data_IF_058131285667
#
_entry.id   IF_058131285667
#
_cell.length_a   1.000
_cell.length_b   1.000
_cell.length_c   1.000
_cell.angle_alpha   90.00
_cell.angle_beta   90.00
_cell.angle_gamma   90.00
#
_symmetry.space_group_name_H-M   'P 1'
#
loop_
_entity.id
_entity.type
_entity.pdbx_description
1 polymer ?
#
# COMPACT_ATOMS: atom_id res chain seq x y z
N UNK A 1 12.05 -8.46 13.29
CA UNK A 1 11.31 -7.28 14.41
C UNK A 1 12.76 -6.61 14.97
N UNK A 2 13.77 -6.53 15.59
CA UNK A 2 14.43 -5.57 16.76
C UNK A 2 14.40 -4.88 16.55
N UNK A 3 14.61 -3.98 15.54
CA UNK A 3 14.65 -2.82 14.84
C UNK A 3 13.75 -1.51 15.22
N UNK A 4 12.66 -2.05 15.09
CA UNK A 4 11.37 -1.62 15.42
C UNK A 4 10.96 -1.46 16.62
N UNK A 5 11.33 -1.65 17.85
CA UNK A 5 11.38 -1.64 18.90
C UNK A 5 12.33 -0.14 19.21
N UNK A 6 13.64 -0.14 18.65
CA UNK A 6 14.28 1.00 19.26
C UNK A 6 14.28 1.84 18.41
N UNK A 7 13.13 2.03 17.35
CA UNK A 7 13.11 3.65 16.87
C UNK A 7 11.45 4.24 17.80
N UNK A 8 10.89 3.39 18.16
CA UNK A 8 9.31 3.88 19.17
C UNK A 8 7.93 3.62 18.14
N UNK A 9 8.31 3.10 16.85
CA UNK A 9 7.10 3.42 16.02
C UNK A 9 6.05 1.97 16.52
N UNK A 10 7.14 1.13 17.19
CA UNK A 10 5.85 -0.42 18.23
C UNK A 10 5.46 0.51 18.95
N UNK A 11 6.13 1.10 19.85
CA UNK A 11 4.81 1.99 21.01
C UNK A 11 3.78 2.64 20.94
N UNK A 12 4.14 3.51 19.66
CA UNK A 12 2.83 4.09 19.23
C UNK A 12 1.88 3.09 18.32
N UNK A 13 1.99 2.27 17.34
CA UNK A 13 1.64 1.34 17.17
C UNK A 13 0.17 0.81 18.27
N UNK A 14 1.08 0.02 19.27
CA UNK A 14 0.60 -0.21 20.20
C UNK A 14 -0.58 0.56 21.26
N UNK A 15 0.43 1.95 21.44
CA UNK A 15 -0.87 3.13 21.85
C UNK A 15 -2.38 3.42 20.66
N UNK A 16 -1.94 3.35 19.31
CA UNK A 16 -3.16 3.27 18.48
C UNK A 16 -4.33 2.47 18.79
N UNK A 17 -3.71 1.36 18.74
CA UNK A 17 -4.52 0.19 19.43
C UNK A 17 -5.18 0.31 20.53
N UNK A 18 -4.60 0.54 21.43
CA UNK A 18 -5.38 0.81 22.60
C UNK A 18 -6.20 2.03 22.71
N UNK A 19 -5.81 3.10 22.62
CA UNK A 19 -7.22 4.29 22.05
C UNK A 19 -7.87 3.79 21.13
N UNK A 20 -7.44 2.59 19.92
CA UNK A 20 -8.79 2.41 19.38
C UNK A 20 -9.58 1.16 19.73
N UNK A 21 -9.55 0.87 21.38
CA UNK A 21 -10.58 -0.33 21.77
C UNK A 21 -10.21 -1.97 20.97
N UNK A 22 -8.85 -1.85 20.61
CA UNK A 22 -8.35 -3.09 20.02
C UNK A 22 -8.14 -4.34 20.89
N UNK A 23 -7.85 -4.98 20.68
CA UNK A 23 -7.14 -6.44 21.79
C UNK A 23 -6.19 -7.14 20.57
N UNK A 24 -5.01 -6.92 21.51
CA UNK A 24 -3.67 -7.83 21.40
C UNK A 24 -3.27 -8.73 21.25
N UNK A 25 -3.10 -9.73 20.02
CA UNK A 25 -2.58 -10.88 19.82
C UNK A 25 -1.49 -11.29 19.08
N UNK A 26 -0.77 -12.07 19.42
CA UNK A 26 0.79 -12.70 19.03
C UNK A 26 0.18 -12.66 17.60
N UNK A 27 0.69 -12.20 16.39
CA UNK A 27 1.25 -12.73 14.60
C UNK A 27 2.18 -13.71 14.93
N UNK A 28 2.45 -13.80 13.60
CA UNK A 28 3.53 -14.47 13.23
C UNK A 28 4.95 -13.68 12.63
N UNK A 29 6.43 -13.97 12.90
CA UNK A 29 7.15 -13.28 12.48
C UNK A 29 7.66 -12.32 13.96
N UNK A 30 6.53 -12.44 15.09
CA UNK A 30 6.71 -11.11 15.92
C UNK A 30 6.09 -10.33 15.86
N UNK A 31 5.07 -10.17 14.88
CA UNK A 31 3.96 -9.46 14.56
C UNK A 31 3.00 -9.46 15.77
N UNK A 32 2.28 -8.07 16.05
CA UNK A 32 1.66 -7.78 17.06
C UNK A 32 0.12 -7.63 16.31
N UNK A 33 -0.90 -8.70 16.27
CA UNK A 33 -2.26 -8.12 15.80
C UNK A 33 -3.33 -7.17 16.85
N UNK A 34 -3.63 -6.11 16.72
CA UNK A 34 -4.55 -5.72 17.01
C UNK A 34 -6.13 -5.67 16.26
N UNK A 35 -6.43 -6.77 17.35
CA UNK A 35 -8.11 -6.89 16.42
C UNK A 35 -8.99 -6.12 16.97
N UNK A 36 -10.11 -5.85 16.25
CA UNK A 36 -11.62 -5.43 16.67
C UNK A 36 -11.34 -3.82 16.61
N UNK A 37 -10.61 -2.65 16.12
CA UNK A 37 -10.11 -1.84 15.97
C UNK A 37 -11.55 -1.01 16.13
N UNK A 38 -12.43 -0.24 16.42
CA UNK A 38 -13.45 -0.27 16.66
C UNK A 38 -13.70 1.71 16.13
N UNK A 39 -12.56 2.41 15.78
CA UNK A 39 -12.78 4.08 15.15
C UNK A 39 -12.82 3.71 13.60
N UNK A 40 -13.50 4.80 13.21
CA UNK A 40 -13.98 4.64 11.79
C UNK A 40 -12.90 5.09 11.47
N UNK A 41 -11.64 6.56 11.58
CA UNK A 41 -10.42 6.26 10.70
C UNK A 41 -9.36 5.23 11.07
N UNK A 42 -8.40 4.92 10.12
CA UNK A 42 -8.32 5.22 8.80
C UNK A 42 -9.83 4.07 8.40
N UNK A 43 -10.05 4.07 6.80
CA UNK A 43 -11.03 3.87 6.06
C UNK A 43 -10.87 2.02 6.07
N UNK A 44 -9.41 1.64 6.10
CA UNK A 44 -8.97 0.53 5.92
C UNK A 44 -9.67 -0.52 6.69
N UNK A 45 -9.67 -1.50 6.31
CA UNK A 45 -10.31 -2.75 6.91
C UNK A 45 -8.65 -2.86 7.63
N UNK A 46 -7.70 -3.14 6.90
CA UNK A 46 -6.44 -3.40 8.20
C UNK A 46 -5.10 -2.77 8.03
N UNK A 47 -4.36 -2.24 8.66
CA UNK A 47 -3.19 -1.51 8.81
C UNK A 47 -1.60 -1.41 9.67
N UNK A 48 -0.94 -0.93 9.29
CA UNK A 48 0.58 -1.15 9.89
C UNK A 48 0.99 -0.21 10.31
N UNK A 49 1.12 -0.03 11.88
CA UNK A 49 2.34 0.54 12.62
C UNK A 49 3.17 0.48 13.30
N UNK A 50 4.31 0.58 12.65
CA UNK A 50 5.54 -0.29 13.14
C UNK A 50 5.57 -2.04 13.48
N UNK A 51 5.21 -2.03 14.24
CA UNK A 51 5.70 -3.71 14.85
C UNK A 51 3.86 -4.39 14.60
N UNK A 52 3.12 -3.16 14.80
CA UNK A 52 1.53 -3.59 14.95
C UNK A 52 0.88 -3.58 13.81
N UNK A 53 0.14 -4.74 13.56
CA UNK A 53 -0.80 -4.66 12.42
C UNK A 53 -2.18 -4.73 12.92
N UNK A 54 -2.97 -3.59 12.67
CA UNK A 54 -4.32 -3.09 13.31
C UNK A 54 -5.46 -3.18 12.42
N UNK A 55 -6.36 -3.88 12.73
CA UNK A 55 -7.25 -4.98 11.94
C UNK A 55 -8.53 -4.48 12.76
N UNK A 56 -10.10 -4.01 11.55
CA UNK A 56 -11.20 -4.05 12.23
C UNK A 56 -11.80 -5.10 12.31
N UNK A 57 -11.53 -6.38 11.81
CA UNK A 57 -11.79 -8.10 11.86
C UNK A 57 -10.94 -8.60 13.07
N UNK A 58 -11.13 -9.99 13.02
CA UNK A 58 -10.89 -10.62 14.02
C UNK A 58 -9.33 -10.97 14.12
N UNK A 59 -8.44 -11.44 14.79
CA UNK A 59 -7.00 -11.83 14.48
C UNK A 59 -7.05 -12.96 13.35
N UNK A 60 -8.16 -13.61 14.29
CA UNK A 60 -8.01 -15.30 13.36
C UNK A 60 -8.55 -15.00 11.96
N UNK A 61 -8.87 -13.86 11.69
CA UNK A 61 -9.38 -13.73 10.44
C UNK A 61 -8.79 -13.26 9.67
N UNK A 62 -7.55 -12.67 9.95
CA UNK A 62 -6.35 -12.11 9.42
C UNK A 62 -5.10 -13.45 9.02
N UNK A 63 -5.20 -14.31 10.13
CA UNK A 63 -3.79 -14.96 9.98
C UNK A 63 -4.33 -16.01 9.24
N UNK A 64 -5.79 -16.37 8.44
CA UNK A 64 -6.58 -17.43 8.06
C UNK A 64 -5.42 -17.80 6.61
N UNK A 65 -5.44 -18.85 6.08
CA UNK A 65 -4.37 -18.79 4.74
C UNK A 65 -5.00 -18.51 3.43
N UNK A 66 -6.36 -17.94 3.80
CA UNK A 66 -6.92 -17.17 2.42
C UNK A 66 -6.76 -15.83 2.70
N UNK A 67 -6.02 -15.57 3.66
CA UNK A 67 -5.67 -13.86 4.20
C UNK A 67 -4.05 -13.84 3.94
N UNK A 68 -3.37 -14.83 3.78
CA UNK A 68 -1.51 -15.01 3.85
C UNK A 68 -1.10 -13.78 3.12
N UNK A 69 -1.49 -13.45 1.71
CA UNK A 69 -1.18 -12.15 0.88
C UNK A 69 -1.35 -11.06 1.67
N UNK A 70 -2.50 -10.89 2.31
CA UNK A 70 -2.75 -9.69 3.06
C UNK A 70 -1.95 -9.32 3.99
N UNK A 71 -1.70 -10.22 4.71
CA UNK A 71 -0.98 -10.34 5.77
C UNK A 71 0.53 -10.41 5.21
N UNK A 72 1.22 -10.61 4.64
CA UNK A 72 2.60 -10.80 4.11
C UNK A 72 2.62 -9.40 3.65
N UNK A 73 1.52 -8.21 2.86
CA UNK A 73 1.21 -7.51 2.55
C UNK A 73 1.85 -6.29 3.53
N UNK A 74 0.55 -6.76 4.49
CA UNK A 74 0.87 -5.94 5.99
C UNK A 74 2.47 -5.73 6.88
N UNK A 75 2.96 -7.00 6.58
CA UNK A 75 3.93 -7.48 7.33
C UNK A 75 5.17 -6.97 6.58
N UNK A 76 5.29 -6.61 5.07
CA UNK A 76 6.25 -5.57 4.27
C UNK A 76 6.12 -4.27 4.74
N UNK A 77 5.20 -3.64 5.45
CA UNK A 77 4.44 -2.43 6.09
C UNK A 77 5.97 -2.53 7.50
N UNK A 78 5.39 -3.33 8.29
CA UNK A 78 6.24 -3.30 9.12
C UNK A 78 7.87 -3.45 9.12
N UNK A 79 7.91 -3.95 7.91
CA UNK A 79 9.69 -4.17 7.66
C UNK A 79 10.02 -2.75 6.98
N UNK A 80 9.40 -2.21 6.09
CA UNK A 80 9.54 -0.60 6.07
C UNK A 80 9.89 0.10 6.91
N UNK A 81 8.87 -0.10 8.16
CA UNK A 81 9.01 1.04 9.58
C UNK A 81 10.17 0.67 9.98
N UNK A 82 10.57 -0.97 9.99
CA UNK A 82 11.79 -1.54 10.38
C UNK A 82 13.50 -0.87 9.62
N UNK A 83 13.14 -0.26 8.75
CA UNK A 83 14.15 0.72 7.78
C UNK A 83 14.13 1.85 8.24
N UNK A 84 13.03 2.58 7.92
CA UNK A 84 12.77 3.97 7.98
C UNK A 84 12.35 4.57 9.32
N UNK A 85 11.85 3.94 10.28
CA UNK A 85 11.22 4.37 11.29
C UNK A 85 10.04 5.48 11.25
N UNK A 86 9.94 6.33 12.08
CA UNK A 86 9.19 7.22 11.96
C UNK A 86 8.75 7.52 10.86
N UNK A 87 9.92 8.26 10.09
CA UNK A 87 10.21 8.58 8.30
C UNK A 87 9.46 8.21 7.37
N UNK A 88 9.06 6.58 7.91
CA UNK A 88 8.52 6.12 6.85
C UNK A 88 6.73 6.43 6.74
N UNK A 89 6.39 7.28 7.56
CA UNK A 89 4.89 7.82 7.89
C UNK A 89 4.80 9.18 6.48
N UNK A 90 5.55 10.08 6.98
CA UNK A 90 5.81 11.50 5.83
C UNK A 90 6.15 10.47 4.37
N UNK A 91 6.80 10.08 4.25
CA UNK A 91 6.99 9.15 3.24
C UNK A 91 6.13 8.73 2.62
N UNK A 92 5.57 7.74 3.09
CA UNK A 92 4.56 6.85 2.65
C UNK A 92 3.21 8.09 2.35
N UNK A 93 3.18 9.07 3.21
CA UNK A 93 1.67 9.83 2.60
C UNK A 93 2.01 10.93 1.26
N UNK A 94 3.34 10.79 0.74
CA UNK A 94 4.04 11.78 0.09
C UNK A 94 3.91 11.16 -1.25
N UNK A 95 4.53 9.57 -1.16
CA UNK A 95 4.07 8.93 -2.08
C UNK A 95 2.81 8.23 -2.73
N UNK A 96 1.71 8.42 -1.48
CA UNK A 96 0.37 8.88 -1.81
C UNK A 96 -0.10 9.40 -2.72
N UNK A 97 0.11 11.21 -2.00
CA UNK A 97 -0.23 12.21 -2.81
C UNK A 97 0.40 12.17 -4.06
N UNK A 98 1.10 11.63 -4.53
CA UNK A 98 2.12 11.62 -5.95
C UNK A 98 1.23 10.46 -6.97
N UNK A 99 0.96 9.25 -6.28
CA UNK A 99 0.08 8.26 -6.79
C UNK A 99 -1.74 8.76 -7.09
N UNK A 100 -1.81 9.55 -6.35
CA UNK A 100 -3.74 9.97 -6.28
C UNK A 100 -3.17 11.00 -7.20
N UNK A 101 -2.73 12.30 -7.60
CA UNK A 101 -1.87 13.11 -8.53
C UNK A 101 -2.14 12.11 -9.59
N UNK A 102 -1.05 11.05 -9.76
CA UNK A 102 -1.24 11.12 -11.15
C UNK A 102 -2.10 9.73 -11.80
N UNK A 103 -3.06 9.11 -10.48
CA UNK A 103 -3.67 8.13 -11.20
C UNK A 103 -5.37 8.05 -10.68
N UNK A 104 -5.24 8.78 -9.27
CA UNK A 104 -6.47 9.47 -8.57
C UNK A 104 -6.64 8.04 -7.74
N UNK A 105 -5.57 6.85 -7.93
CA UNK A 105 -5.74 6.07 -6.56
C UNK A 105 -4.46 6.17 -5.49
N UNK A 106 -4.13 5.92 -4.53
CA UNK A 106 -3.17 6.05 -3.92
C UNK A 106 -2.04 5.03 -3.38
N UNK A 107 -2.27 3.80 -4.25
CA UNK A 107 -1.62 2.53 -4.58
C UNK A 107 -0.70 2.39 -5.68
N UNK A 108 -1.32 2.84 -6.79
CA UNK A 108 -0.69 2.47 -7.91
C UNK A 108 0.46 2.70 -8.25
N UNK A 109 0.67 3.93 -7.73
CA UNK A 109 2.36 4.68 -7.92
C UNK A 109 2.75 4.88 -6.81
N UNK A 110 2.48 4.17 -5.77
CA UNK A 110 3.03 4.57 -4.46
C UNK A 110 4.33 3.21 -4.36
N UNK A 111 5.28 3.73 -4.21
CA UNK A 111 6.45 2.76 -4.37
C UNK A 111 6.61 1.95 -3.14
N UNK A 112 5.85 2.12 -1.92
CA UNK A 112 5.60 1.48 -0.79
C UNK A 112 4.91 0.29 -0.97
N UNK A 113 3.68 0.86 -1.52
CA UNK A 113 2.39 -0.02 -2.18
C UNK A 113 2.83 -1.36 -2.98
N UNK A 114 3.72 -0.63 -4.03
CA UNK A 114 4.15 -1.49 -4.57
C UNK A 114 5.31 -2.57 -3.90
N UNK A 115 6.26 -2.05 -3.49
CA UNK A 115 7.02 -2.89 -2.81
C UNK A 115 6.07 -3.85 -1.92
N UNK A 116 5.05 -3.63 -1.26
CA UNK A 116 4.81 -4.13 -0.45
C UNK A 116 3.48 -5.45 -1.21
N UNK A 117 3.56 -5.43 -2.22
CA UNK A 117 2.55 -6.10 -3.38
C UNK A 117 1.23 -5.63 -3.28
N UNK A 118 1.18 -4.62 -4.46
CA UNK A 118 0.04 -3.97 -4.84
C UNK A 118 -1.85 -4.84 -4.51
N UNK A 119 -1.30 -5.71 -5.21
CA UNK A 119 -2.75 -6.96 -5.46
C UNK A 119 -3.19 -7.69 -4.06
N UNK A 120 -1.86 -7.35 -3.23
CA UNK A 120 -2.58 -8.40 -1.95
C UNK A 120 -2.98 -7.45 -1.19
N UNK A 121 -3.24 -5.87 -1.36
CA UNK A 121 -3.03 -5.09 -0.52
C UNK A 121 -4.87 -4.48 -1.05
N UNK A 122 -5.37 -5.29 -2.19
CA UNK A 122 -6.44 -4.98 -2.23
C UNK A 122 -6.43 -3.40 -3.78
N UNK A 123 -5.11 -2.99 -4.05
CA UNK A 123 -5.09 -2.55 -4.50
C UNK A 123 -4.78 -2.98 -5.95
N UNK A 124 -6.05 -2.46 -7.47
CA UNK A 124 -5.61 -2.78 -8.75
C UNK A 124 -4.43 -1.56 -9.31
N UNK A 125 -3.78 -2.37 -10.25
CA UNK A 125 -2.99 -1.48 -10.89
C UNK A 125 -4.19 -0.09 -12.35
N UNK A 126 -4.10 1.09 -11.86
CA UNK A 126 -4.24 2.32 -12.69
C UNK A 126 -3.80 2.48 -13.95
N UNK A 127 -4.15 2.89 -15.02
CA UNK A 127 -3.69 3.55 -16.04
C UNK A 127 -3.38 5.62 -15.57
N UNK A 128 -2.38 6.24 -16.08
CA UNK A 128 -2.47 7.68 -15.84
C UNK A 128 -3.28 7.93 -15.86
N UNK A 129 -3.73 9.29 -15.47
CA UNK A 129 -4.43 10.34 -15.90
C UNK A 129 -4.85 10.98 -17.28
N UNK A 130 -5.56 11.07 -18.25
CA UNK A 130 -5.43 11.84 -19.30
C UNK A 130 -4.22 12.89 -19.78
N UNK A 131 -4.48 13.61 -18.80
CA UNK A 131 -3.66 15.21 -18.23
C UNK A 131 -1.98 14.39 -18.57
N UNK A 132 -1.91 13.19 -18.01
CA UNK A 132 -0.66 12.88 -17.54
C UNK A 132 -0.21 11.24 -19.05
N UNK A 133 -0.97 11.59 -20.30
CA UNK A 133 -1.30 10.57 -20.53
C UNK A 133 -0.72 11.45 -21.89
N UNK A 134 0.69 11.29 -22.54
CA UNK A 134 0.92 11.55 -23.74
C UNK A 134 0.07 10.85 -24.72
N UNK A 135 -0.94 11.71 -25.20
CA UNK A 135 -1.37 11.29 -26.68
C UNK A 135 0.00 10.69 -27.40
N UNK A 136 -0.55 9.44 -28.06
CA UNK A 136 0.73 9.27 -29.25
C UNK A 136 0.30 10.38 -30.32
N UNK A 137 0.98 10.82 -30.42
CA UNK A 137 0.76 12.01 -31.93
C UNK A 137 0.37 10.70 -33.26
N UNK A 138 -0.43 11.01 -33.47
CA UNK A 138 -1.25 10.54 -34.64
C UNK A 138 -0.11 11.02 -35.80
N UNK A 139 1.23 10.68 -36.37
CA UNK A 139 2.00 10.74 -37.30
C UNK A 139 1.17 10.24 -38.73
N UNK A 140 -0.01 10.35 -39.13
CA UNK A 140 -0.48 10.48 -40.42
C UNK A 140 0.64 10.85 -41.46
N UNK A 141 1.40 9.88 -41.46
CA UNK A 141 2.37 9.78 -42.69
C UNK A 141 1.66 9.31 -43.85
N UNK A 142 0.60 9.77 -44.22
CA UNK A 142 0.56 9.52 -45.69
C UNK A 142 1.45 10.09 -46.57
N UNK A 143 1.98 8.33 -46.75
CA UNK A 143 3.26 8.60 -47.49
C UNK A 143 2.32 7.53 -49.01
N UNK A 144 1.54 8.31 -49.82
CA UNK A 144 1.09 8.05 -51.18
C UNK A 144 1.86 7.26 -52.00
N UNK A 145 0.75 6.43 -52.18
CA UNK A 145 0.87 4.94 -52.67
C UNK A 145 1.53 5.01 -53.67
N UNK A 146 2.73 4.69 -54.75
CA UNK A 146 3.07 4.93 -56.07
C UNK A 146 1.94 4.44 -56.98
N UNK A 147 1.73 5.15 -58.30
CA UNK A 147 0.58 4.46 -58.99
C UNK A 147 1.66 4.56 -60.57
N UNK A 148 1.17 3.46 -61.81
CA UNK A 148 2.38 3.47 -62.15
C UNK A 148 2.23 4.22 -63.99
N UNK A 149 3.73 4.49 -64.45
CA UNK A 149 3.56 4.97 -65.23
C UNK A 149 3.01 4.34 -66.46
N UNK A 150 2.08 4.76 -67.52
CA UNK A 150 1.48 4.56 -68.70
C UNK A 150 2.51 4.72 -70.13
N UNK A 151 2.61 3.75 -70.74
CA UNK A 151 3.30 3.11 -71.96
C UNK A 151 4.21 2.97 -72.33
#
# INVERSE_FOLDING_TARGET
MKRNAVNGTTAVGLAVAVLGGAKLRRGRDGIIVAEGYRRRVPPATCFTVGSVIITRRSADWLLHEDRAGLFDHERAHARQYALLGPFFWPAYWVACGYSWALTGCYGTRNVFERRAGLARGGYAERPLRPRFTRSPATGSRSRDAGSPSPR
#
